data_IF_616478114208
#
_entry.id   IF_616478114208
#
_cell.length_a   1.000
_cell.length_b   1.000
_cell.length_c   1.000
_cell.angle_alpha   90.00
_cell.angle_beta   90.00
_cell.angle_gamma   90.00
#
_symmetry.space_group_name_H-M   'P 1'
#
loop_
_entity.id
_entity.type
_entity.pdbx_description
1 polymer ?
#
# COMPACT_ATOMS: atom_id res chain seq x y z
N UNK A 1 -38.42 -4.38 -7.22
CA UNK A 1 -36.79 -4.23 -6.95
C UNK A 1 -35.77 -5.45 -7.40
N UNK A 2 -35.37 -4.98 -8.73
CA UNK A 2 -34.49 -5.80 -9.04
C UNK A 2 -33.20 -5.39 -8.74
N UNK A 3 -32.75 -6.62 -8.53
CA UNK A 3 -31.71 -6.93 -7.86
C UNK A 3 -30.09 -6.38 -8.59
N UNK A 4 -29.56 -5.78 -8.88
CA UNK A 4 -28.27 -5.22 -9.83
C UNK A 4 -27.74 -6.04 -9.22
N UNK A 5 -27.06 -7.08 -10.65
CA UNK A 5 -26.05 -8.40 -10.55
C UNK A 5 -24.54 -7.51 -10.34
N UNK A 6 -24.10 -7.71 -9.02
CA UNK A 6 -22.62 -7.63 -9.10
C UNK A 6 -22.09 -8.07 -9.76
N UNK A 7 -20.87 -7.56 -10.52
CA UNK A 7 -20.27 -7.91 -12.10
C UNK A 7 -18.59 -7.74 -10.96
N UNK A 8 -17.79 -8.60 -10.90
CA UNK A 8 -16.48 -8.32 -10.95
C UNK A 8 -15.50 -8.84 -12.44
N UNK A 9 -14.86 -7.74 -12.47
CA UNK A 9 -14.16 -7.24 -14.00
C UNK A 9 -12.23 -7.31 -13.67
N UNK A 10 -12.69 -8.46 -14.45
CA UNK A 10 -10.45 -8.78 -14.03
C UNK A 10 -10.08 -8.06 -15.14
N UNK A 11 -9.33 -7.08 -15.27
CA UNK A 11 -8.51 -6.69 -17.21
C UNK A 11 -7.26 -7.67 -16.46
N UNK A 12 -6.86 -8.35 -17.61
CA UNK A 12 -5.52 -8.50 -17.79
C UNK A 12 -4.68 -7.91 -19.56
N UNK A 13 -3.51 -7.44 -19.06
CA UNK A 13 -2.62 -7.29 -20.15
C UNK A 13 -2.82 -8.07 -21.33
N UNK A 14 -2.35 -7.93 -22.31
CA UNK A 14 -2.49 -8.31 -23.58
C UNK A 14 -0.98 -9.38 -23.89
N UNK A 15 -0.22 -9.59 -22.86
CA UNK A 15 1.09 -9.83 -23.18
C UNK A 15 0.93 -11.50 -23.10
N UNK A 16 2.20 -12.00 -23.96
CA UNK A 16 1.53 -13.63 -24.08
C UNK A 16 2.14 -14.53 -23.29
N UNK A 17 2.56 -13.90 -21.82
CA UNK A 17 3.23 -14.97 -21.14
C UNK A 17 2.55 -15.35 -20.14
N UNK A 18 2.60 -16.63 -20.01
CA UNK A 18 1.86 -17.67 -18.75
C UNK A 18 2.07 -16.49 -17.47
N UNK A 19 0.41 -16.92 -17.15
CA UNK A 19 0.54 -15.94 -15.47
C UNK A 19 -0.58 -17.17 -14.82
N UNK A 20 -0.47 -17.04 -13.37
CA UNK A 20 -1.33 -18.12 -12.73
C UNK A 20 -2.02 -16.99 -11.32
N UNK A 21 -2.92 -16.80 -10.67
CA UNK A 21 -3.42 -15.70 -10.21
C UNK A 21 -4.76 -16.40 -9.02
N UNK A 22 -3.90 -16.18 -7.95
CA UNK A 22 -4.36 -16.91 -6.20
C UNK A 22 -5.80 -15.69 -6.01
N UNK A 23 -6.83 -16.03 -6.70
CA UNK A 23 -7.45 -14.49 -6.09
C UNK A 23 -8.93 -15.19 -5.05
N UNK A 24 -8.65 -14.68 -3.91
CA UNK A 24 -9.93 -14.62 -3.23
C UNK A 24 -11.09 -13.70 -3.33
N UNK A 25 -12.26 -14.29 -3.22
CA UNK A 25 -13.57 -13.14 -3.05
C UNK A 25 -13.72 -13.09 -1.75
N UNK A 26 -14.31 -12.00 -0.86
CA UNK A 26 -15.47 -11.97 0.16
C UNK A 26 -16.10 -10.99 0.28
N UNK A 27 -17.97 -11.07 0.32
CA UNK A 27 -18.87 -9.73 0.71
C UNK A 27 -18.77 -9.32 2.03
N UNK A 28 -18.32 -8.18 2.08
CA UNK A 28 -18.30 -7.53 3.16
C UNK A 28 -19.48 -7.09 3.51
N UNK A 29 -20.26 -6.98 4.99
CA UNK A 29 -21.13 -6.11 5.37
C UNK A 29 -20.59 -4.47 5.14
N UNK A 30 -21.22 -3.28 4.72
CA UNK A 30 -20.83 -2.06 5.03
C UNK A 30 -20.29 -1.37 6.38
N UNK A 31 -20.39 -2.26 7.51
CA UNK A 31 -19.66 -2.07 8.52
C UNK A 31 -18.24 -2.52 8.54
N UNK A 32 -17.75 -3.45 7.52
CA UNK A 32 -17.12 -4.17 7.48
C UNK A 32 -16.02 -3.52 6.07
N UNK A 33 -17.07 -2.59 5.30
CA UNK A 33 -16.57 -2.44 4.10
C UNK A 33 -15.04 -1.60 4.13
N UNK A 34 -14.68 -1.45 2.73
CA UNK A 34 -13.11 -1.08 2.40
C UNK A 34 -13.45 0.66 2.22
N UNK A 35 -12.51 1.02 2.79
CA UNK A 35 -13.20 2.95 2.60
C UNK A 35 -12.54 3.07 0.88
N UNK A 36 -13.26 3.90 -0.15
CA UNK A 36 -13.56 4.27 -1.12
C UNK A 36 -11.80 4.63 -1.66
N UNK A 37 -11.26 3.89 -2.52
CA UNK A 37 -9.84 4.04 -3.23
C UNK A 37 -8.49 3.32 -2.22
N UNK A 38 -9.38 2.78 -1.42
CA UNK A 38 -7.77 2.04 -0.44
C UNK A 38 -7.57 0.52 -1.11
N UNK A 39 -6.44 0.42 -1.78
CA UNK A 39 -5.71 -0.73 -2.37
C UNK A 39 -5.57 -1.78 -1.33
N UNK A 40 -4.79 -1.23 -0.62
CA UNK A 40 -4.57 -2.19 0.32
C UNK A 40 -5.10 -2.05 1.71
N UNK A 41 -5.60 -2.40 2.63
CA UNK A 41 -6.51 -1.79 3.92
C UNK A 41 -6.16 -2.89 5.28
N UNK A 42 -5.54 -2.20 6.36
CA UNK A 42 -5.26 -2.42 7.34
C UNK A 42 -6.32 -2.70 8.33
N UNK A 43 -6.54 -3.68 9.06
CA UNK A 43 -7.14 -3.67 10.16
C UNK A 43 -7.01 -4.10 11.32
N UNK A 44 -5.74 -4.64 11.59
CA UNK A 44 -5.33 -4.73 12.48
C UNK A 44 -4.32 -3.57 13.44
N UNK A 45 -3.91 -3.65 14.67
CA UNK A 45 -3.54 -2.41 15.32
C UNK A 45 -1.67 -2.41 15.27
N UNK A 46 -1.01 -4.09 14.42
CA UNK A 46 -0.12 -3.74 13.99
C UNK A 46 0.37 -5.06 12.67
N UNK A 47 1.18 -4.80 12.08
CA UNK A 47 1.76 -5.81 10.50
C UNK A 47 2.36 -4.82 9.88
N UNK A 48 2.30 -5.73 8.23
CA UNK A 48 3.45 -4.92 7.61
C UNK A 48 2.82 -4.18 5.82
N UNK A 49 3.37 -3.58 5.62
CA UNK A 49 2.81 -3.17 4.13
C UNK A 49 3.71 -3.32 3.50
N UNK A 50 3.80 -3.24 2.47
CA UNK A 50 4.73 -3.61 1.26
C UNK A 50 4.75 -3.18 -0.13
N UNK A 51 4.97 -3.07 -1.02
CA UNK A 51 4.77 -2.10 -1.93
C UNK A 51 4.71 -4.09 -3.03
N UNK A 52 3.83 -4.02 -4.03
CA UNK A 52 3.24 -5.04 -5.15
C UNK A 52 4.52 -5.56 -5.55
N UNK A 53 4.70 -6.61 -5.85
CA UNK A 53 5.90 -7.89 -5.92
C UNK A 53 7.59 -7.54 -5.24
N UNK A 54 7.50 -6.72 -4.13
CA UNK A 54 8.01 -6.58 -3.21
C UNK A 54 9.26 -8.20 -2.85
N UNK A 55 8.31 -9.35 -2.61
CA UNK A 55 8.90 -10.72 -2.29
C UNK A 55 8.85 -11.30 -3.71
N UNK A 56 8.86 -10.46 -4.46
CA UNK A 56 9.69 -11.30 -6.00
C UNK A 56 10.90 -12.02 -5.95
N UNK A 57 11.42 -12.52 -6.91
CA UNK A 57 13.11 -12.88 -6.65
C UNK A 57 13.52 -12.86 -8.40
N UNK A 58 14.42 -11.37 -8.24
CA UNK A 58 14.74 -10.79 -7.21
C UNK A 58 13.22 -9.71 -6.73
N UNK A 59 13.74 -8.93 -5.66
CA UNK A 59 12.17 -7.88 -5.09
C UNK A 59 12.29 -6.68 -6.20
N UNK A 60 11.26 -6.28 -6.82
CA UNK A 60 10.93 -5.07 -7.69
C UNK A 60 9.77 -4.82 -7.54
N UNK A 61 10.11 -3.10 -7.61
CA UNK A 61 9.16 -2.58 -7.98
C UNK A 61 8.35 -2.29 -8.82
N UNK A 62 6.75 -2.56 -9.15
CA UNK A 62 6.17 -2.20 -10.10
C UNK A 62 6.19 -0.54 -10.44
N UNK A 63 6.25 -0.72 -11.64
CA UNK A 63 5.87 0.54 -11.93
C UNK A 63 4.88 1.15 -12.46
N UNK A 64 4.23 2.53 -12.79
CA UNK A 64 2.70 3.22 -13.23
C UNK A 64 2.44 2.43 -11.71
N UNK A 65 2.39 3.12 -10.79
CA UNK A 65 1.56 2.76 -9.84
C UNK A 65 1.38 4.18 -9.00
N UNK A 66 -0.15 4.13 -8.75
CA UNK A 66 -0.85 5.18 -7.75
C UNK A 66 -1.58 4.89 -7.12
N UNK A 67 -1.47 4.37 -5.52
CA UNK A 67 -2.97 3.84 -4.56
C UNK A 67 -2.25 3.79 -3.34
N UNK A 68 -3.96 4.23 -2.96
CA UNK A 68 -3.47 4.30 -1.24
C UNK A 68 -3.68 3.28 -0.66
N UNK A 69 -2.79 3.35 0.44
CA UNK A 69 -3.01 2.15 1.86
C UNK A 69 -3.37 2.48 2.96
N UNK A 70 -4.42 2.09 3.21
CA UNK A 70 -5.28 2.93 4.31
C UNK A 70 -5.38 2.16 5.85
N UNK A 71 -5.75 2.55 6.80
CA UNK A 71 -6.19 2.00 8.09
C UNK A 71 -7.12 1.78 8.74
N UNK A 72 -7.52 1.16 9.60
CA UNK A 72 -9.51 0.97 9.50
C UNK A 72 -8.67 1.95 11.50
N UNK A 73 -10.04 2.91 11.17
CA UNK A 73 -10.36 3.24 12.80
C UNK A 73 -10.82 2.52 14.02
N UNK A 74 -9.68 2.06 14.57
CA UNK A 74 -9.85 1.69 15.81
C UNK A 74 -9.64 2.42 17.04
N UNK A 75 -10.68 1.91 18.12
CA UNK A 75 -11.36 3.03 19.42
C UNK A 75 -9.82 2.86 20.17
N UNK A 76 -9.20 4.50 20.37
CA UNK A 76 -7.73 4.51 21.45
C UNK A 76 -6.99 4.19 20.66
N UNK A 77 -6.71 4.28 19.56
CA UNK A 77 -5.40 4.74 18.46
C UNK A 77 -6.02 5.51 17.32
N UNK A 78 -4.41 6.51 17.81
CA UNK A 78 -4.68 8.09 16.80
C UNK A 78 -3.54 8.44 16.07
N UNK A 79 -2.33 7.35 16.11
CA UNK A 79 -1.11 7.36 15.42
C UNK A 79 -1.00 6.20 14.78
N UNK A 80 -0.13 5.76 13.63
CA UNK A 80 0.61 4.91 13.51
C UNK A 80 2.01 5.37 13.06
N UNK A 81 2.92 4.70 13.84
CA UNK A 81 4.12 4.31 13.59
C UNK A 81 4.77 3.49 12.53
N UNK A 82 6.05 3.89 11.22
CA UNK A 82 5.98 3.07 10.48
C UNK A 82 7.81 2.98 10.85
N UNK A 83 8.48 1.37 10.42
CA UNK A 83 9.41 0.97 10.56
C UNK A 83 9.83 0.48 9.20
N UNK A 84 10.85 1.03 8.28
CA UNK A 84 10.62 0.65 7.19
C UNK A 84 12.39 -0.21 6.81
N UNK A 85 12.18 -1.53 6.69
CA UNK A 85 13.21 -2.59 6.55
C UNK A 85 14.00 -2.32 5.13
N UNK A 86 12.91 -1.62 4.01
CA UNK A 86 13.53 -1.57 3.01
C UNK A 86 12.99 -0.34 2.46
N UNK A 87 13.50 0.80 1.63
CA UNK A 87 13.00 2.00 0.77
C UNK A 87 14.03 2.29 0.00
N UNK A 88 13.28 1.95 -1.17
CA UNK A 88 14.24 2.08 -2.57
C UNK A 88 13.09 2.05 -3.70
N UNK A 89 12.57 3.22 -3.99
CA UNK A 89 11.84 3.29 -5.07
C UNK A 89 12.45 3.51 -6.62
N UNK A 90 13.89 3.73 -6.28
CA UNK A 90 14.88 3.92 -7.43
C UNK A 90 14.69 5.60 -7.95
N UNK A 91 13.83 6.17 -8.12
CA UNK A 91 13.57 7.60 -8.70
C UNK A 91 13.19 8.84 -7.84
N UNK A 92 13.50 9.88 -7.61
CA UNK A 92 13.21 10.51 -6.28
C UNK A 92 11.58 11.45 -6.42
N UNK A 93 11.36 11.01 -8.19
CA UNK A 93 10.21 11.15 -8.43
C UNK A 93 8.86 10.35 -7.37
N UNK A 94 9.16 8.89 -7.40
CA UNK A 94 8.64 8.10 -6.90
C UNK A 94 8.78 8.00 -5.01
N UNK A 95 7.14 8.30 -4.04
CA UNK A 95 7.54 8.24 -2.79
C UNK A 95 5.88 7.68 -2.26
N UNK A 96 6.42 7.93 -1.27
CA UNK A 96 5.12 7.46 -0.07
C UNK A 96 4.89 8.61 0.36
N UNK A 97 3.53 8.71 0.20
CA UNK A 97 3.08 10.18 1.24
C UNK A 97 2.85 10.00 2.62
N UNK A 98 2.96 10.24 3.97
CA UNK A 98 2.43 9.86 5.37
C UNK A 98 1.78 10.71 6.04
N UNK A 99 0.99 11.11 6.12
CA UNK A 99 0.30 12.67 6.56
C UNK A 99 1.08 13.55 5.59
N UNK A 100 1.76 14.56 5.69
CA UNK A 100 2.75 15.57 5.17
C UNK A 100 4.18 15.67 4.96
N UNK A 101 4.16 14.27 5.60
CA UNK A 101 5.67 13.60 4.86
C UNK A 101 5.46 13.36 3.41
N UNK A 102 6.65 13.56 3.09
CA UNK A 102 6.83 12.84 1.25
C UNK A 102 8.73 12.41 1.81
N UNK A 103 8.13 10.49 1.66
CA UNK A 103 9.47 9.43 1.76
C UNK A 103 9.72 8.73 0.69
N UNK A 104 10.79 9.04 0.13
CA UNK A 104 11.69 8.24 -0.65
C UNK A 104 13.26 7.85 -0.09
N UNK A 105 13.56 7.23 -1.55
CA UNK A 105 15.01 6.32 -1.74
C UNK A 105 16.04 7.01 -0.49
N UNK A 106 16.14 5.90 0.30
CA UNK A 106 17.50 5.70 1.00
C UNK A 106 17.54 7.25 2.04
N UNK A 107 16.36 7.68 2.59
CA UNK A 107 16.12 8.65 4.26
C UNK A 107 16.81 7.57 5.44
N UNK A 108 17.98 7.84 5.32
CA UNK A 108 19.02 7.13 6.21
C UNK A 108 19.19 7.36 7.59
N UNK A 109 18.05 7.92 8.09
CA UNK A 109 17.46 7.76 9.52
C UNK A 109 16.37 6.89 9.72
N UNK A 110 17.09 5.89 10.06
CA UNK A 110 16.30 4.63 10.80
C UNK A 110 16.01 4.92 12.13
N UNK A 111 14.49 4.50 12.83
CA UNK A 111 13.55 4.50 12.09
C UNK A 111 13.02 5.81 11.54
N UNK A 112 12.17 5.53 10.22
CA UNK A 112 11.71 7.14 9.94
C UNK A 112 9.87 6.80 10.52
N UNK A 113 10.14 7.94 11.51
CA UNK A 113 8.88 7.89 12.65
C UNK A 113 7.73 8.72 11.58
N UNK A 114 6.97 8.54 10.76
CA UNK A 114 6.56 8.93 10.58
C UNK A 114 4.48 8.45 10.89
N UNK A 115 4.14 9.60 11.68
CA UNK A 115 2.69 9.69 12.16
C UNK A 115 1.88 10.20 11.39
N UNK A 116 0.67 10.13 12.01
CA UNK A 116 -0.81 10.97 11.39
C UNK A 116 -2.07 10.79 12.21
N UNK A 117 -2.27 11.66 12.42
CA UNK A 117 -3.30 12.29 13.26
C UNK A 117 -4.64 12.37 12.92
N UNK A 118 -4.92 11.72 12.04
CA UNK A 118 -6.44 11.56 11.49
C UNK A 118 -6.55 9.97 10.51
N UNK A 119 -7.77 9.76 9.91
CA UNK A 119 -7.76 8.62 8.84
C UNK A 119 -6.65 8.39 7.92
N UNK A 120 -5.78 7.46 8.72
CA UNK A 120 -4.04 7.13 7.94
C UNK A 120 -4.33 6.48 6.46
N UNK A 121 -3.66 7.33 5.93
CA UNK A 121 -3.59 7.21 4.07
C UNK A 121 -2.37 6.97 3.68
N UNK A 122 -1.80 6.13 3.69
CA UNK A 122 -0.41 6.28 2.67
C UNK A 122 -0.93 6.02 1.20
N UNK A 123 -0.24 7.25 0.55
CA UNK A 123 -0.67 7.74 -0.50
C UNK A 123 1.00 7.15 -1.27
N UNK A 124 0.92 5.91 -2.12
CA UNK A 124 2.42 5.26 -2.88
C UNK A 124 2.18 5.97 -4.19
N UNK A 125 3.03 5.79 -4.47
CA UNK A 125 3.49 6.58 -6.63
C UNK A 125 4.93 6.02 -6.78
N UNK A 126 4.53 5.50 -7.83
CA UNK A 126 5.94 4.65 -8.37
C UNK A 126 5.34 5.37 -9.65
N UNK A 127 6.82 5.74 -10.49
CA UNK A 127 6.35 6.05 -11.93
C UNK A 127 6.54 5.26 -12.92
N UNK A 128 6.39 6.16 -14.15
CA UNK A 128 6.30 5.29 -15.14
C UNK A 128 7.61 4.90 -15.90
N UNK A 129 8.71 5.61 -15.62
CA UNK A 129 10.42 5.40 -16.12
C UNK A 129 10.54 3.84 -15.02
N UNK A 130 11.48 3.03 -15.67
CA UNK A 130 12.23 1.88 -15.91
C UNK A 130 13.24 2.19 -15.61
N UNK A 131 14.25 3.25 -15.72
CA UNK A 131 15.68 3.63 -15.83
C UNK A 131 16.10 3.39 -14.51
N UNK A 132 15.19 3.45 -13.70
CA UNK A 132 15.56 3.40 -12.03
C UNK A 132 14.58 2.46 -10.93
N UNK A 133 15.01 1.36 -11.49
CA UNK A 133 13.82 0.33 -10.97
C UNK A 133 14.43 -0.03 -9.53
N UNK A 134 13.51 0.47 -8.54
CA UNK A 134 13.97 0.58 -6.92
C UNK A 134 13.35 -1.20 -7.05
N UNK A 135 14.25 -1.82 -5.48
CA UNK A 135 13.47 -3.11 -5.17
C UNK A 135 11.85 -2.73 -4.26
N UNK A 136 11.52 -1.69 -4.24
CA UNK A 136 10.18 -1.31 -3.88
C UNK A 136 10.48 -1.19 -2.40
N UNK A 137 9.77 -1.24 -1.49
CA UNK A 137 9.31 -1.02 0.07
C UNK A 137 8.95 -2.06 0.73
N UNK A 138 8.96 -2.25 1.99
CA UNK A 138 8.27 -3.38 3.49
C UNK A 138 8.49 -2.08 4.35
N UNK A 139 7.41 -1.96 5.34
CA UNK A 139 7.73 -1.57 6.42
C UNK A 139 6.67 -2.52 7.56
N UNK A 140 7.57 -2.35 8.68
CA UNK A 140 6.21 -2.50 9.83
C UNK A 140 5.73 -1.70 10.32
N UNK A 141 4.41 -1.85 10.98
CA UNK A 141 3.33 -0.89 11.00
C UNK A 141 2.75 -0.86 12.53
N UNK A 142 2.93 0.52 13.85
CA UNK A 142 2.40 0.19 14.70
C UNK A 142 1.52 0.96 15.13
N UNK A 143 -0.05 1.27 15.27
CA UNK A 143 -1.17 1.96 15.96
C UNK A 143 -0.73 2.37 17.18
N UNK A 144 -0.85 3.69 17.46
CA UNK A 144 -0.11 4.70 18.75
C UNK A 144 -1.57 4.98 19.56
N UNK A 145 -1.41 4.41 20.85
CA UNK A 145 -2.83 5.05 21.72
C UNK A 145 -3.10 6.71 21.36
N UNK A 146 -4.02 7.24 22.00
CA UNK A 146 -4.32 8.14 22.32
C UNK A 146 -4.16 8.23 23.99
#
# INVERSE_FOLDING_TARGET
NSKEAKQIILRVSNEPYPRTFSISIEYLSEAKAVPRRCLQYKTTPQGTIQSFNYDGSPPMALFDQEYTICFKYLVGYCDVAFNFETLDLGSDSDYLRIGDDKVFNDSFDNPIMANATDPIYVNVRIGDSNEQQGEGFKATYTMMGC
#
